data_IF_704819482438
#
_entry.id   IF_704819482438
#
_cell.length_a   1.000
_cell.length_b   1.000
_cell.length_c   1.000
_cell.angle_alpha   90.00
_cell.angle_beta   90.00
_cell.angle_gamma   90.00
#
_symmetry.space_group_name_H-M   'P 1'
#
loop_
_entity.id
_entity.type
_entity.pdbx_description
1 polymer ?
#
# COMPACT_ATOMS: atom_id res chain seq x y z
N UNK A 1 14.35 -35.61 32.20
CA UNK A 1 13.67 -35.50 30.67
C UNK A 1 12.29 -35.82 30.96
N UNK A 2 11.87 -34.16 30.26
CA UNK A 2 10.13 -33.65 30.47
C UNK A 2 10.20 -33.58 28.88
N UNK A 3 9.29 -34.66 28.39
CA UNK A 3 8.33 -34.00 27.34
C UNK A 3 7.31 -33.03 27.08
N UNK A 4 7.25 -31.85 27.21
CA UNK A 4 6.29 -31.16 26.53
C UNK A 4 5.51 -31.28 25.36
N UNK A 5 4.38 -32.18 25.59
CA UNK A 5 3.13 -32.14 25.04
C UNK A 5 2.77 -30.67 24.29
N UNK A 6 3.08 -30.59 22.86
CA UNK A 6 2.44 -29.30 22.68
C UNK A 6 0.88 -29.11 21.95
N UNK A 7 -0.10 -28.86 22.90
CA UNK A 7 -1.27 -28.88 22.56
C UNK A 7 -1.73 -27.81 21.28
N UNK A 8 -1.89 -28.62 19.93
CA UNK A 8 -2.41 -27.56 18.66
C UNK A 8 -3.70 -27.29 18.95
N UNK A 9 -4.17 -25.93 19.39
CA UNK A 9 -5.44 -25.31 19.29
C UNK A 9 -6.02 -24.97 18.03
N UNK A 10 -6.75 -26.00 17.77
CA UNK A 10 -7.44 -26.19 16.46
C UNK A 10 -8.59 -24.90 16.38
N UNK A 11 -8.18 -23.65 15.75
CA UNK A 11 -8.91 -22.58 15.66
C UNK A 11 -10.12 -23.09 14.77
N UNK A 12 -11.37 -23.46 14.83
CA UNK A 12 -12.59 -23.41 13.93
C UNK A 12 -12.56 -21.82 13.20
N UNK A 13 -12.72 -22.15 12.02
CA UNK A 13 -12.97 -20.88 11.44
C UNK A 13 -15.06 -20.73 11.55
N UNK A 14 -14.62 -19.72 12.49
CA UNK A 14 -15.86 -18.59 12.33
C UNK A 14 -16.88 -18.85 10.88
N UNK A 15 -18.01 -19.36 10.59
CA UNK A 15 -18.89 -19.45 9.73
C UNK A 15 -19.38 -18.11 9.32
N UNK A 16 -18.80 -17.05 9.00
CA UNK A 16 -19.78 -15.75 8.56
C UNK A 16 -20.88 -16.29 7.79
N UNK A 17 -22.06 -15.86 8.17
CA UNK A 17 -23.63 -15.95 7.76
C UNK A 17 -23.48 -14.93 6.22
N UNK A 18 -23.75 -15.99 5.20
CA UNK A 18 -23.58 -15.59 3.91
C UNK A 18 -24.98 -14.82 3.69
N UNK A 19 -25.39 -13.74 3.01
CA UNK A 19 -26.14 -12.52 2.74
C UNK A 19 -27.19 -13.65 2.00
N UNK A 20 -28.49 -13.10 2.10
CA UNK A 20 -29.95 -13.68 1.91
C UNK A 20 -29.83 -13.93 0.41
N UNK A 21 -29.01 -12.91 -0.61
CA UNK A 21 -28.82 -13.48 -2.01
C UNK A 21 -28.22 -14.06 -2.38
N UNK A 22 -26.77 -14.19 -1.92
CA UNK A 22 -25.76 -15.34 -1.97
C UNK A 22 -26.28 -16.78 -1.94
N UNK A 23 -26.81 -16.84 -0.84
CA UNK A 23 -27.77 -18.17 -0.20
C UNK A 23 -28.37 -18.64 -1.38
N UNK A 24 -29.48 -17.92 -2.19
CA UNK A 24 -30.26 -17.84 -3.53
C UNK A 24 -29.50 -18.40 -4.26
N UNK A 25 -28.56 -18.30 -4.74
CA UNK A 25 -27.73 -17.92 -6.10
C UNK A 25 -26.94 -19.30 -6.05
N UNK A 26 -26.64 -19.75 -5.06
CA UNK A 26 -25.50 -20.68 -4.57
C UNK A 26 -26.67 -22.10 -4.63
N UNK A 27 -28.08 -21.99 -3.40
CA UNK A 27 -29.30 -22.82 -4.09
C UNK A 27 -29.45 -23.01 -5.30
N UNK A 28 -30.09 -22.28 -6.28
CA UNK A 28 -30.07 -22.35 -7.07
C UNK A 28 -29.22 -23.05 -8.37
N UNK A 29 -27.67 -22.61 -8.11
CA UNK A 29 -26.55 -23.48 -9.09
C UNK A 29 -26.46 -24.90 -8.30
N UNK A 30 -26.60 -25.04 -7.13
CA UNK A 30 -26.62 -26.40 -6.77
C UNK A 30 -27.61 -27.35 -6.70
N UNK A 31 -29.16 -26.69 -6.95
CA UNK A 31 -30.36 -27.45 -7.68
C UNK A 31 -29.97 -27.68 -8.57
N UNK A 32 -29.61 -27.33 -9.63
CA UNK A 32 -29.63 -27.33 -10.98
C UNK A 32 -28.58 -28.57 -11.18
N UNK A 33 -27.65 -28.16 -10.76
CA UNK A 33 -26.44 -29.28 -10.60
C UNK A 33 -26.99 -30.77 -10.01
N UNK A 34 -27.37 -30.62 -9.25
CA UNK A 34 -27.46 -32.30 -8.47
C UNK A 34 -29.01 -32.64 -9.12
N UNK A 35 -30.18 -31.77 -10.07
CA UNK A 35 -31.13 -32.50 -11.12
C UNK A 35 -31.02 -32.92 -12.33
N UNK A 36 -29.62 -32.12 -12.83
CA UNK A 36 -28.91 -32.87 -13.99
C UNK A 36 -28.33 -34.28 -13.94
N UNK A 37 -27.75 -34.31 -12.40
CA UNK A 37 -26.37 -35.40 -11.80
C UNK A 37 -27.49 -36.66 -11.85
N UNK A 38 -28.90 -36.66 -11.03
CA UNK A 38 -29.80 -37.71 -10.58
C UNK A 38 -30.43 -38.25 -12.27
N UNK A 39 -30.77 -37.41 -12.74
CA UNK A 39 -31.29 -38.08 -14.26
C UNK A 39 -30.12 -38.22 -15.36
N UNK A 40 -29.40 -38.09 -15.06
CA UNK A 40 -27.87 -38.53 -15.98
C UNK A 40 -27.52 -40.07 -15.54
N UNK A 41 -27.54 -40.33 -13.97
CA UNK A 41 -27.42 -41.64 -13.65
C UNK A 41 -28.38 -42.65 -13.85
N UNK A 42 -29.88 -42.19 -13.65
CA UNK A 42 -30.84 -42.99 -13.83
C UNK A 42 -31.48 -43.84 -15.36
N UNK A 43 -31.06 -42.60 -16.37
CA UNK A 43 -30.59 -42.98 -17.53
C UNK A 43 -29.58 -43.84 -17.93
N UNK A 44 -28.68 -43.65 -17.41
CA UNK A 44 -27.33 -44.76 -17.47
C UNK A 44 -27.62 -46.46 -17.11
N UNK A 45 -28.08 -45.98 -15.73
CA UNK A 45 -28.34 -47.42 -15.19
C UNK A 45 -29.85 -48.15 -16.54
N UNK A 46 -30.60 -47.28 -16.80
CA UNK A 46 -31.44 -48.29 -17.56
C UNK A 46 -30.63 -48.58 -19.02
N UNK A 47 -29.96 -48.02 -19.82
CA UNK A 47 -29.08 -48.28 -21.13
C UNK A 47 -28.45 -49.40 -20.70
N UNK A 48 -27.64 -49.69 -20.16
CA UNK A 48 -26.67 -50.73 -19.60
C UNK A 48 -27.84 -52.34 -19.21
N UNK A 49 -28.53 -52.05 -19.11
CA UNK A 49 -29.63 -53.08 -19.01
C UNK A 49 -30.64 -53.93 -20.52
N UNK A 50 -30.60 -53.40 -21.56
CA UNK A 50 -31.25 -53.67 -22.73
C UNK A 50 -30.01 -53.90 -23.92
N UNK A 51 -28.89 -53.97 -23.89
CA UNK A 51 -28.06 -54.10 -24.59
C UNK A 51 -27.00 -54.68 -24.90
N UNK A 52 -26.72 -55.92 -25.78
CA UNK A 52 -25.62 -56.69 -25.96
C UNK A 52 -24.35 -56.27 -26.25
N UNK A 53 -23.96 -54.84 -26.70
CA UNK A 53 -23.16 -53.61 -26.46
C UNK A 53 -23.43 -52.93 -25.23
N UNK A 54 -22.59 -52.19 -24.48
CA UNK A 54 -22.51 -51.06 -23.91
C UNK A 54 -22.71 -49.94 -24.77
N UNK A 55 -23.75 -49.03 -24.62
CA UNK A 55 -23.96 -48.08 -24.83
C UNK A 55 -23.77 -46.73 -24.58
N UNK A 56 -22.57 -45.85 -24.64
CA UNK A 56 -22.28 -44.66 -23.82
C UNK A 56 -22.82 -43.44 -24.98
N UNK A 57 -23.78 -42.72 -23.98
CA UNK A 57 -24.12 -41.81 -24.81
C UNK A 57 -23.26 -40.55 -24.26
N UNK A 58 -23.16 -39.96 -25.20
CA UNK A 58 -21.59 -39.05 -23.87
C UNK A 58 -22.36 -37.36 -23.94
N UNK A 59 -23.19 -37.54 -24.81
CA UNK A 59 -23.84 -35.83 -24.64
C UNK A 59 -24.80 -36.11 -23.10
N UNK A 60 -25.36 -37.47 -22.79
CA UNK A 60 -26.26 -37.75 -21.44
C UNK A 60 -24.97 -37.89 -20.22
N UNK A 61 -24.14 -37.83 -20.44
CA UNK A 61 -22.87 -37.91 -19.90
C UNK A 61 -22.17 -36.45 -19.63
N UNK A 62 -22.29 -35.52 -19.89
CA UNK A 62 -21.97 -33.95 -20.26
C UNK A 62 -22.79 -33.27 -19.33
N UNK A 63 -22.58 -32.84 -18.29
CA UNK A 63 -22.85 -31.21 -17.67
C UNK A 63 -22.54 -29.86 -18.30
N UNK A 64 -23.31 -29.24 -18.91
CA UNK A 64 -22.71 -28.19 -19.34
C UNK A 64 -23.47 -26.37 -17.76
N UNK A 65 -22.73 -25.89 -17.90
CA UNK A 65 -22.65 -24.99 -16.74
C UNK A 65 -22.69 -23.57 -17.49
N UNK A 66 -23.34 -22.38 -17.26
CA UNK A 66 -23.34 -21.16 -18.01
C UNK A 66 -22.46 -20.36 -16.59
N UNK A 67 -22.04 -20.11 -17.16
CA UNK A 67 -21.72 -18.45 -15.97
C UNK A 67 -21.51 -16.96 -16.35
N UNK A 68 -21.45 -16.08 -15.54
CA UNK A 68 -21.79 -14.84 -16.34
C UNK A 68 -22.69 -13.86 -16.15
N UNK A 69 -22.55 -12.92 -17.12
CA UNK A 69 -24.48 -12.94 -17.45
C UNK A 69 -24.33 -12.20 -19.10
N UNK A 70 -25.89 -12.07 -19.75
CA UNK A 70 -25.63 -12.10 -20.87
C UNK A 70 -25.02 -10.63 -21.76
N UNK A 71 -24.61 -11.01 -22.41
CA UNK A 71 -23.22 -10.27 -23.49
C UNK A 71 -21.54 -11.22 -22.74
N UNK A 72 -21.80 -11.69 -22.10
CA UNK A 72 -20.09 -11.82 -21.26
C UNK A 72 -20.43 -13.38 -20.90
N UNK A 73 -21.46 -14.06 -21.57
CA UNK A 73 -21.87 -15.69 -20.66
C UNK A 73 -20.50 -16.33 -21.04
N UNK A 74 -20.24 -17.63 -20.35
CA UNK A 74 -19.08 -18.66 -20.52
C UNK A 74 -19.39 -20.15 -20.13
N UNK A 75 -20.09 -20.60 -21.62
CA UNK A 75 -20.41 -22.19 -21.00
C UNK A 75 -18.49 -23.23 -20.53
N UNK A 76 -18.94 -23.37 -19.20
CA UNK A 76 -18.52 -24.71 -19.24
C UNK A 76 -18.79 -26.14 -19.22
N UNK A 77 -17.94 -27.10 -19.76
CA UNK A 77 -18.53 -28.69 -20.14
C UNK A 77 -17.55 -29.50 -19.39
N UNK A 78 -18.19 -30.13 -18.41
CA UNK A 78 -17.72 -31.84 -17.51
C UNK A 78 -18.22 -32.82 -18.22
N UNK A 79 -17.50 -33.68 -18.38
CA UNK A 79 -18.18 -35.16 -18.77
C UNK A 79 -18.11 -36.22 -17.01
N UNK A 80 -18.78 -36.67 -16.81
CA UNK A 80 -19.11 -37.70 -16.09
C UNK A 80 -18.21 -39.03 -16.42
N UNK A 81 -17.11 -39.74 -15.79
CA UNK A 81 -15.95 -40.58 -15.74
C UNK A 81 -16.86 -41.77 -15.28
N UNK A 82 -17.42 -43.06 -16.38
CA UNK A 82 -17.97 -44.21 -15.20
C UNK A 82 -16.94 -44.81 -15.42
N UNK A 83 -16.20 -45.18 -14.02
CA UNK A 83 -15.39 -46.07 -13.78
C UNK A 83 -14.82 -47.00 -13.93
N UNK A 84 -15.96 -47.84 -14.51
CA UNK A 84 -15.46 -49.18 -15.37
C UNK A 84 -15.20 -48.97 -17.17
N UNK A 85 -14.98 -48.15 -17.33
CA UNK A 85 -14.45 -47.35 -18.24
C UNK A 85 -14.08 -46.31 -18.47
N UNK A 86 -13.21 -46.14 -17.16
CA UNK A 86 -11.41 -45.00 -17.15
C UNK A 86 -10.79 -44.87 -18.53
N UNK A 87 -10.38 -45.70 -18.55
CA UNK A 87 -9.47 -45.91 -19.58
C UNK A 87 -10.09 -45.47 -21.23
N UNK A 88 -11.12 -45.40 -21.50
CA UNK A 88 -11.84 -45.05 -22.97
C UNK A 88 -12.28 -43.14 -22.27
N UNK A 89 -12.41 -42.78 -21.12
CA UNK A 89 -13.06 -41.70 -21.16
C UNK A 89 -11.47 -40.76 -20.89
N UNK A 90 -10.06 -41.40 -20.46
CA UNK A 90 -9.21 -40.65 -20.90
C UNK A 90 -9.04 -40.31 -22.07
N UNK A 91 -9.37 -40.87 -23.05
CA UNK A 91 -9.44 -40.40 -24.62
C UNK A 91 -10.33 -39.54 -25.03
N UNK A 92 -11.65 -39.23 -23.95
CA UNK A 92 -12.73 -38.17 -24.67
C UNK A 92 -12.21 -36.93 -24.61
N UNK A 93 -12.43 -36.15 -25.81
CA UNK A 93 -12.17 -34.70 -25.62
C UNK A 93 -13.45 -34.01 -26.01
N UNK A 94 -13.61 -32.90 -25.44
CA UNK A 94 -15.13 -32.50 -25.68
C UNK A 94 -14.22 -30.92 -26.10
N UNK A 95 -15.29 -30.76 -27.42
CA UNK A 95 -14.22 -29.27 -27.77
C UNK A 95 -15.65 -28.41 -27.99
N UNK A 96 -15.79 -27.05 -27.70
CA UNK A 96 -16.92 -26.23 -27.68
C UNK A 96 -16.41 -25.66 -28.93
N UNK A 97 -17.38 -25.88 -30.19
CA UNK A 97 -17.15 -24.95 -31.71
C UNK A 97 -17.33 -23.71 -31.53
N UNK A 98 -16.60 -22.66 -31.82
CA UNK A 98 -17.00 -21.31 -31.93
C UNK A 98 -17.38 -20.85 -33.09
N UNK A 99 -18.17 -19.71 -33.48
CA UNK A 99 -18.08 -19.33 -34.88
C UNK A 99 -17.89 -17.33 -34.57
N UNK A 100 -17.22 -17.01 -35.65
CA UNK A 100 -17.13 -15.01 -36.29
C UNK A 100 -18.35 -14.66 -34.98
N UNK A 101 -19.49 -15.25 -34.71
CA UNK A 101 -20.81 -14.28 -33.89
C UNK A 101 -21.09 -15.16 -32.07
N UNK A 102 -20.32 -16.43 -32.21
CA UNK A 102 -20.28 -16.66 -31.01
C UNK A 102 -19.09 -17.59 -30.10
N UNK A 103 -18.81 -16.50 -29.53
CA UNK A 103 -17.38 -17.13 -28.64
C UNK A 103 -17.89 -17.19 -27.41
N UNK A 104 -16.92 -18.45 -27.10
CA UNK A 104 -17.12 -18.44 -25.56
C UNK A 104 -16.37 -17.13 -25.10
N UNK A 105 -17.22 -17.34 -23.64
CA UNK A 105 -16.98 -15.80 -23.19
C UNK A 105 -17.30 -14.43 -23.70
N UNK A 106 -18.07 -14.31 -24.41
CA UNK A 106 -19.29 -13.08 -24.91
C UNK A 106 -20.48 -13.68 -25.17
N UNK A 107 -21.31 -14.99 -24.93
CA UNK A 107 -22.35 -15.56 -24.72
C UNK A 107 -23.48 -14.39 -24.10
N UNK A 108 -24.58 -14.40 -25.45
CA UNK A 108 -25.55 -13.75 -24.98
C UNK A 108 -27.26 -15.00 -25.46
N UNK A 109 -28.22 -14.48 -23.81
CA UNK A 109 -29.29 -15.22 -23.93
C UNK A 109 -29.93 -15.25 -25.44
N UNK A 110 -29.90 -16.90 -25.91
CA UNK A 110 -30.67 -16.76 -27.50
C UNK A 110 -29.33 -17.61 -28.26
N UNK A 111 -28.30 -17.42 -27.71
CA UNK A 111 -26.68 -18.29 -28.67
C UNK A 111 -26.81 -19.71 -28.49
N UNK A 112 -26.55 -20.15 -29.83
CA UNK A 112 -26.24 -21.51 -29.75
C UNK A 112 -24.77 -21.77 -29.97
N UNK A 113 -24.45 -23.01 -29.01
CA UNK A 113 -22.77 -23.56 -29.34
C UNK A 113 -23.28 -25.13 -29.38
N UNK A 114 -22.05 -25.19 -30.13
CA UNK A 114 -22.42 -26.82 -30.90
C UNK A 114 -21.18 -27.61 -29.80
N UNK A 115 -21.18 -28.22 -29.40
CA UNK A 115 -20.04 -29.34 -28.61
C UNK A 115 -20.08 -30.31 -29.16
N UNK A 116 -18.75 -30.85 -29.42
CA UNK A 116 -18.50 -31.49 -30.71
C UNK A 116 -17.49 -32.74 -29.42
N UNK A 117 -17.68 -34.62 -29.60
CA UNK A 117 -17.21 -34.91 -28.75
C UNK A 117 -16.02 -35.99 -29.46
N UNK A 118 -14.55 -36.14 -29.08
CA UNK A 118 -13.78 -36.97 -30.07
C UNK A 118 -13.12 -38.33 -29.37
N UNK A 119 -13.16 -39.23 -29.78
CA UNK A 119 -12.77 -40.25 -28.41
C UNK A 119 -11.82 -41.70 -29.52
N UNK A 120 -10.81 -42.20 -28.82
CA UNK A 120 -10.57 -42.99 -29.36
C UNK A 120 -11.40 -44.34 -29.71
N UNK A 121 -11.61 -44.62 -31.13
CA UNK A 121 -12.82 -45.66 -31.84
C UNK A 121 -12.25 -46.91 -31.79
N UNK A 122 -10.64 -47.13 -32.37
CA UNK A 122 -10.71 -48.88 -31.65
C UNK A 122 -10.03 -48.91 -30.49
N UNK A 123 -9.90 -48.13 -29.49
CA UNK A 123 -9.98 -48.07 -28.26
C UNK A 123 -11.42 -48.73 -27.53
N UNK A 124 -12.60 -47.62 -27.87
CA UNK A 124 -13.86 -48.04 -27.58
C UNK A 124 -14.38 -49.09 -27.88
N UNK A 125 -14.05 -49.71 -29.58
CA UNK A 125 -14.73 -51.13 -29.63
C UNK A 125 -13.75 -52.53 -29.20
N UNK A 126 -12.45 -51.76 -29.24
CA UNK A 126 -11.93 -53.50 -28.12
C UNK A 126 -12.77 -53.44 -26.96
N UNK A 127 -13.13 -52.12 -26.20
CA UNK A 127 -13.90 -52.14 -25.05
C UNK A 127 -15.43 -53.04 -24.91
N UNK A 128 -15.99 -52.90 -26.32
CA UNK A 128 -16.99 -53.43 -26.58
C UNK A 128 -18.23 -52.13 -26.65
N UNK A 129 -18.12 -51.24 -26.70
CA UNK A 129 -18.81 -49.70 -26.10
C UNK A 129 -19.00 -49.21 -27.63
N UNK A 130 -20.26 -48.75 -27.57
CA UNK A 130 -20.87 -48.07 -28.65
C UNK A 130 -21.56 -47.02 -28.28
N UNK A 131 -20.81 -45.90 -28.53
CA UNK A 131 -20.75 -44.77 -28.31
C UNK A 131 -21.81 -43.71 -29.27
N UNK A 132 -22.65 -43.00 -28.57
CA UNK A 132 -23.37 -41.95 -29.40
C UNK A 132 -22.86 -40.38 -29.04
N UNK A 133 -24.21 -39.78 -29.20
CA UNK A 133 -23.75 -38.46 -28.93
C UNK A 133 -22.68 -37.95 -29.13
N UNK A 134 -21.99 -37.59 -30.33
CA UNK A 134 -21.01 -36.95 -30.72
C UNK A 134 -21.20 -35.46 -31.15
N UNK A 135 -22.13 -34.88 -31.39
CA UNK A 135 -22.53 -33.52 -31.27
C UNK A 135 -23.55 -33.34 -30.47
N UNK A 136 -23.39 -32.52 -29.63
CA UNK A 136 -24.89 -31.58 -29.15
C UNK A 136 -24.96 -29.98 -28.96
N UNK A 137 -26.09 -29.12 -29.20
CA UNK A 137 -26.35 -27.91 -29.59
C UNK A 137 -26.63 -27.52 -27.85
N UNK A 138 -26.45 -26.74 -27.73
CA UNK A 138 -26.84 -26.12 -26.22
C UNK A 138 -27.00 -24.44 -26.48
N UNK A 139 -28.20 -24.48 -26.30
CA UNK A 139 -28.43 -22.88 -26.37
C UNK A 139 -28.48 -22.52 -24.83
N UNK A 140 -27.73 -20.52 -25.31
CA UNK A 140 -27.47 -20.43 -24.05
C UNK A 140 -28.58 -19.77 -23.18
N UNK A 141 -29.24 -19.70 -22.13
CA UNK A 141 -30.37 -19.00 -21.64
C UNK A 141 -29.97 -18.66 -19.61
N UNK A 142 -31.13 -17.64 -19.59
CA UNK A 142 -31.37 -17.64 -17.91
C UNK A 142 -29.92 -17.25 -17.41
N UNK A 143 -28.81 -16.63 -18.31
CA UNK A 143 -27.83 -15.36 -18.17
C UNK A 143 -28.55 -14.24 -17.49
N UNK A 144 -28.28 -13.84 -16.20
CA UNK A 144 -28.92 -12.75 -16.11
C UNK A 144 -28.19 -11.40 -16.64
N UNK A 145 -28.90 -10.14 -16.07
CA UNK A 145 -28.27 -8.97 -16.55
C UNK A 145 -27.17 -8.52 -16.00
N UNK A 146 -26.09 -7.71 -16.75
CA UNK A 146 -24.84 -6.78 -15.80
C UNK A 146 -25.59 -6.18 -14.90
N UNK A 147 -24.35 -6.14 -13.41
CA UNK A 147 -24.78 -5.38 -12.37
C UNK A 147 -24.00 -4.30 -13.03
N UNK A 148 -23.66 -3.26 -13.52
CA UNK A 148 -22.98 -2.11 -14.22
C UNK A 148 -22.58 -1.55 -12.68
N UNK A 149 -21.08 -1.70 -12.85
CA UNK A 149 -20.83 -0.76 -12.09
C UNK A 149 -19.93 0.82 -12.13
N UNK A 150 -20.47 1.89 -12.42
CA UNK A 150 -19.98 2.94 -12.89
C UNK A 150 -18.62 3.55 -12.21
N UNK A 151 -18.10 4.15 -12.98
CA UNK A 151 -16.54 4.56 -12.47
C UNK A 151 -16.67 5.30 -10.95
N UNK A 152 -17.27 6.35 -10.83
CA UNK A 152 -17.97 6.47 -9.61
C UNK A 152 -18.18 5.81 -8.70
N UNK A 153 -18.82 4.95 -8.57
CA UNK A 153 -19.21 3.69 -7.96
C UNK A 153 -17.99 3.22 -7.36
N UNK A 154 -17.22 2.40 -8.47
CA UNK A 154 -15.81 1.86 -8.25
C UNK A 154 -15.11 2.39 -7.34
N UNK A 155 -14.91 3.55 -7.32
CA UNK A 155 -14.33 4.45 -6.86
C UNK A 155 -14.84 5.29 -5.40
N UNK A 156 -15.70 4.71 -4.92
CA UNK A 156 -16.65 5.06 -3.69
C UNK A 156 -15.55 5.00 -2.54
N UNK A 157 -15.29 3.38 -2.56
CA UNK A 157 -14.90 3.34 -1.65
C UNK A 157 -13.16 3.26 -0.99
N UNK A 158 -12.56 4.16 -2.39
CA UNK A 158 -11.06 4.38 -1.80
C UNK A 158 -11.02 5.52 -0.89
N UNK A 159 -9.92 5.30 -0.34
CA UNK A 159 -10.03 6.17 0.97
C UNK A 159 -8.00 6.37 0.73
N UNK A 160 -7.68 8.06 0.21
CA UNK A 160 -6.66 8.54 0.40
C UNK A 160 -6.22 8.89 1.21
N UNK A 161 -5.16 8.22 2.18
CA UNK A 161 -4.50 8.40 3.97
C UNK A 161 -3.34 8.79 3.59
N UNK A 162 -2.84 10.40 4.11
CA UNK A 162 -1.71 10.65 4.12
C UNK A 162 -0.77 11.02 5.43
N UNK A 163 0.23 10.43 5.79
CA UNK A 163 1.15 10.68 6.99
C UNK A 163 2.35 11.31 6.68
N UNK A 164 2.42 12.04 7.96
CA UNK A 164 3.40 12.92 8.05
C UNK A 164 2.93 14.35 7.66
N UNK A 165 3.92 15.53 7.58
CA UNK A 165 3.58 16.49 7.25
C UNK A 165 4.05 17.14 6.15
N UNK A 166 3.66 17.99 4.89
CA UNK A 166 3.30 18.44 3.56
C UNK A 166 4.83 19.45 4.23
N UNK A 167 5.76 19.20 3.28
CA UNK A 167 5.30 18.68 1.79
C UNK A 167 6.40 17.40 1.92
N UNK A 168 6.41 16.79 3.20
CA UNK A 168 7.11 15.42 3.29
C UNK A 168 6.14 14.48 3.85
N UNK A 169 5.08 14.50 3.19
CA UNK A 169 3.85 13.25 3.09
C UNK A 169 4.17 11.91 2.66
N UNK A 170 4.01 10.96 3.24
CA UNK A 170 3.49 10.14 2.23
C UNK A 170 1.87 9.78 1.90
N UNK A 171 1.40 9.05 1.01
CA UNK A 171 0.09 9.01 0.36
C UNK A 171 -0.14 7.38 0.44
N UNK A 172 -0.81 6.77 1.03
CA UNK A 172 -1.45 5.41 0.84
C UNK A 172 -2.89 5.10 0.51
N UNK A 173 -3.39 4.27 -0.46
CA UNK A 173 -4.67 4.46 -1.24
C UNK A 173 -5.28 3.13 -0.88
N UNK A 174 -6.25 3.01 0.21
CA UNK A 174 -6.98 1.75 1.04
C UNK A 174 -8.21 1.76 0.41
N UNK A 175 -8.53 0.68 -0.29
CA UNK A 175 -10.17 0.03 -0.73
C UNK A 175 -10.99 -0.53 0.90
N UNK A 176 -11.60 0.62 0.57
CA UNK A 176 -12.56 0.60 2.18
C UNK A 176 -13.96 -0.24 1.42
N UNK A 177 -14.06 -0.30 0.42
CA UNK A 177 -15.37 -0.83 -0.01
C UNK A 177 -15.72 -2.47 0.52
N UNK A 178 -17.27 -2.24 1.14
CA UNK A 178 -17.85 -3.15 1.54
C UNK A 178 -18.63 -4.34 0.73
N UNK A 179 -18.30 -4.17 -0.84
CA UNK A 179 -18.22 -5.38 -1.82
C UNK A 179 -17.69 -5.88 -2.08
N UNK A 180 -17.88 -7.29 -1.71
CA UNK A 180 -16.36 -8.47 -1.42
C UNK A 180 -15.71 -8.73 -3.08
N UNK A 181 -17.18 -8.61 -3.91
CA UNK A 181 -16.16 -9.17 -5.45
C UNK A 181 -15.50 -7.46 -6.02
N UNK A 182 -15.67 -6.06 -4.94
CA UNK A 182 -15.40 -4.99 -5.69
C UNK A 182 -13.71 -4.89 -4.75
N UNK A 183 -13.81 -5.85 -3.32
CA UNK A 183 -12.46 -6.03 -2.82
C UNK A 183 -11.26 -6.94 -3.44
N UNK A 184 -11.50 -6.82 -4.85
CA UNK A 184 -10.80 -8.17 -5.55
C UNK A 184 -10.05 -7.25 -6.77
N UNK A 185 -10.57 -5.86 -6.66
CA UNK A 185 -10.08 -4.89 -7.02
C UNK A 185 -8.63 -4.27 -6.49
N UNK A 186 -7.78 -3.77 -7.64
CA UNK A 186 -6.19 -3.53 -7.01
C UNK A 186 -6.11 -1.85 -7.38
N UNK A 187 -5.86 -1.33 -6.79
CA UNK A 187 -5.78 0.03 -6.47
C UNK A 187 -4.07 0.52 -6.60
N UNK A 188 -3.81 1.03 -7.14
CA UNK A 188 -2.61 1.41 -6.84
C UNK A 188 -2.06 2.78 -7.72
N UNK A 189 -0.91 4.06 -7.20
CA UNK A 189 -0.91 5.14 -7.55
C UNK A 189 -0.46 5.15 -8.63
N UNK A 190 -0.44 5.62 -9.52
CA UNK A 190 0.26 6.04 -11.13
C UNK A 190 1.09 7.22 -10.77
N UNK A 191 2.64 6.54 -11.16
CA UNK A 191 3.85 7.46 -11.20
C UNK A 191 3.90 8.13 -9.46
N UNK A 192 3.94 7.29 -8.14
CA UNK A 192 4.25 7.47 -7.12
C UNK A 192 5.65 8.13 -6.78
N UNK A 193 5.39 9.52 -6.18
CA UNK A 193 6.55 10.04 -5.42
C UNK A 193 6.52 9.77 -4.06
N UNK A 194 7.88 9.59 -3.63
CA UNK A 194 8.50 9.78 -2.29
C UNK A 194 7.81 10.76 -1.27
N UNK A 195 8.08 11.70 -1.71
CA UNK A 195 7.04 13.00 -0.88
C UNK A 195 5.98 13.67 -1.74
N UNK A 196 4.76 13.96 -0.73
CA UNK A 196 4.07 14.95 -1.31
C UNK A 196 3.76 16.42 -0.55
N UNK A 197 2.91 17.26 -1.62
CA UNK A 197 2.59 18.42 -1.27
C UNK A 197 1.18 18.56 -0.62
N UNK A 198 1.02 19.58 0.00
CA UNK A 198 -0.85 20.04 0.30
C UNK A 198 -0.90 20.65 -1.29
N UNK A 199 -2.21 19.79 -1.66
CA UNK A 199 -2.43 20.18 -3.02
C UNK A 199 -2.10 18.95 -4.14
N UNK A 200 -0.90 18.73 -3.64
CA UNK A 200 -0.66 17.68 -4.89
C UNK A 200 -1.83 16.80 -5.37
N UNK A 201 -1.93 16.87 -6.76
CA UNK A 201 -2.53 15.52 -7.14
C UNK A 201 -2.26 14.41 -7.72
N UNK A 202 -2.74 13.35 -7.79
CA UNK A 202 -2.21 11.92 -7.64
C UNK A 202 -3.25 11.45 -8.37
N UNK A 203 -2.65 10.59 -9.47
CA UNK A 203 -3.88 9.67 -10.08
C UNK A 203 -3.70 8.09 -9.27
N UNK A 204 -4.89 7.97 -8.69
CA UNK A 204 -5.17 6.31 -8.52
C UNK A 204 -6.03 5.43 -9.49
N UNK A 205 -5.47 4.46 -10.17
CA UNK A 205 -5.53 3.39 -10.94
C UNK A 205 -5.90 2.30 -10.41
N UNK A 206 -7.31 1.95 -10.53
CA UNK A 206 -7.94 0.62 -10.08
C UNK A 206 -7.82 -0.50 -11.56
N UNK A 207 -7.10 -1.87 -11.13
CA UNK A 207 -7.02 -2.76 -11.92
C UNK A 207 -7.56 -4.17 -11.73
N UNK A 208 -8.30 -4.25 -12.33
CA UNK A 208 -9.24 -5.52 -12.73
C UNK A 208 -9.20 -6.75 -13.63
N UNK A 209 -9.71 -7.70 -13.16
CA UNK A 209 -9.82 -8.97 -14.23
C UNK A 209 -11.44 -9.39 -14.52
N UNK A 210 -12.03 -8.50 -15.61
CA UNK A 210 -12.94 -8.36 -16.36
C UNK A 210 -13.77 -10.01 -16.16
N UNK A 211 -12.91 -10.53 -16.77
CA UNK A 211 -13.72 -12.33 -16.78
C UNK A 211 -13.75 -12.79 -15.39
N UNK A 212 -13.47 -12.39 -13.97
CA UNK A 212 -13.55 -12.67 -12.88
C UNK A 212 -14.87 -11.85 -12.36
N UNK A 213 -14.94 -10.56 -12.50
CA UNK A 213 -15.89 -9.83 -12.34
C UNK A 213 -17.14 -10.54 -13.00
N UNK A 214 -17.13 -10.55 -14.48
CA UNK A 214 -18.37 -11.46 -14.84
C UNK A 214 -19.14 -12.51 -14.41
N UNK A 215 -17.84 -13.41 -13.63
CA UNK A 215 -18.28 -14.65 -12.84
C UNK A 215 -19.31 -14.33 -11.91
N UNK A 216 -19.28 -13.06 -11.22
CA UNK A 216 -20.02 -12.34 -10.02
C UNK A 216 -21.37 -11.28 -10.63
N UNK A 217 -21.20 -11.90 -12.12
CA UNK A 217 -22.29 -10.92 -12.93
C UNK A 217 -21.88 -8.91 -12.59
N UNK A 218 -20.90 -8.91 -12.85
CA UNK A 218 -20.41 -7.27 -12.43
C UNK A 218 -19.82 -6.84 -14.00
N UNK A 219 -20.26 -5.84 -14.44
CA UNK A 219 -19.52 -5.15 -15.47
C UNK A 219 -19.09 -4.00 -14.29
N UNK A 220 -17.83 -3.09 -14.95
CA UNK A 220 -17.33 -1.76 -14.81
C UNK A 220 -17.87 -1.08 -16.13
N UNK A 221 -18.16 0.12 -16.03
CA UNK A 221 -18.30 0.79 -17.01
C UNK A 221 -17.43 0.96 -17.63
N UNK A 222 -16.76 1.36 -18.84
CA UNK A 222 -15.87 1.82 -20.05
C UNK A 222 -14.86 0.70 -20.51
N UNK A 223 -13.79 1.13 -21.12
CA UNK A 223 -13.01 0.22 -22.06
C UNK A 223 -11.71 -0.40 -21.12
N UNK A 224 -11.40 -1.97 -21.57
CA UNK A 224 -9.95 -2.50 -20.63
C UNK A 224 -10.43 -2.94 -19.27
N UNK A 225 -9.32 -3.37 -18.49
CA UNK A 225 -9.28 -3.56 -17.73
C UNK A 225 -8.40 -3.18 -16.87
N UNK A 226 -8.43 -1.73 -16.61
CA UNK A 226 -8.38 -0.72 -15.60
C UNK A 226 -8.76 0.83 -16.57
N UNK A 227 -8.97 1.21 -15.23
CA UNK A 227 -9.80 2.78 -14.55
C UNK A 227 -8.81 3.85 -14.07
N UNK A 228 -8.78 4.71 -13.93
CA UNK A 228 -7.91 6.04 -13.37
C UNK A 228 -9.24 6.93 -12.92
N UNK A 229 -8.78 7.24 -11.53
CA UNK A 229 -9.26 8.62 -11.06
C UNK A 229 -8.02 9.74 -10.35
N UNK A 230 -8.26 11.13 -10.48
CA UNK A 230 -7.53 12.07 -9.66
C UNK A 230 -7.83 12.19 -8.35
N UNK A 231 -7.02 12.53 -7.26
CA UNK A 231 -7.33 12.87 -5.95
C UNK A 231 -6.50 14.05 -5.74
N UNK A 232 -6.63 15.02 -5.13
CA UNK A 232 -6.45 15.68 -4.58
C UNK A 232 -5.46 15.53 -3.19
N UNK A 233 -4.16 15.26 -2.64
CA UNK A 233 -3.72 15.29 -1.45
C UNK A 233 -4.17 16.42 -0.80
N UNK A 234 -4.07 16.44 0.36
CA UNK A 234 -4.51 17.34 1.88
C UNK A 234 -3.33 17.40 2.82
N UNK A 235 -3.26 17.95 3.75
CA UNK A 235 -3.00 18.26 4.61
C UNK A 235 -3.72 19.66 5.58
N UNK A 236 -3.15 19.13 6.96
CA UNK A 236 -4.20 20.03 8.02
C UNK A 236 -2.62 20.62 8.43
N UNK A 237 -1.87 20.12 8.17
CA UNK A 237 -0.56 20.71 8.78
C UNK A 237 0.81 20.64 7.88
N UNK A 238 1.74 21.78 7.93
CA UNK A 238 2.93 22.30 7.38
C UNK A 238 4.41 22.43 7.73
N UNK A 239 5.07 22.38 7.26
CA UNK A 239 6.19 23.31 7.86
C UNK A 239 6.16 24.30 7.24
N UNK A 240 7.03 24.90 7.72
CA UNK A 240 7.35 26.60 7.57
C UNK A 240 8.65 26.67 6.70
N UNK A 241 8.40 27.43 5.38
CA UNK A 241 8.51 27.73 4.58
C UNK A 241 9.87 29.05 4.19
N UNK A 242 9.11 29.82 5.59
CA UNK A 242 10.19 31.29 5.10
C UNK A 242 10.15 31.68 6.86
N UNK A 243 10.59 32.62 6.72
CA UNK A 243 11.55 33.60 8.06
C UNK A 243 10.45 34.11 8.57
N UNK A 244 9.24 34.83 7.69
CA UNK A 244 8.35 35.69 8.13
C UNK A 244 7.18 34.85 9.01
N UNK A 245 7.36 33.38 8.84
CA UNK A 245 6.41 32.75 9.57
C UNK A 245 6.78 32.68 10.79
N UNK A 246 7.83 32.40 11.77
CA UNK A 246 8.35 32.35 12.85
C UNK A 246 7.91 33.53 13.93
N UNK A 247 6.74 33.44 14.55
CA UNK A 247 6.30 34.53 15.00
C UNK A 247 7.47 35.20 16.10
N UNK A 248 7.58 36.03 16.96
CA UNK A 248 8.29 37.18 17.51
C UNK A 248 8.49 36.29 18.92
N UNK A 249 7.67 36.42 19.52
CA UNK A 249 6.95 35.84 20.70
C UNK A 249 8.23 33.89 20.44
N UNK A 250 8.03 33.55 19.38
CA UNK A 250 8.35 32.07 19.76
C UNK A 250 9.79 32.28 19.63
N UNK A 251 10.25 33.01 18.77
CA UNK A 251 11.94 33.52 18.52
C UNK A 251 12.32 33.74 19.90
N UNK A 252 11.26 34.35 20.41
CA UNK A 252 12.33 34.82 22.15
C UNK A 252 11.93 33.64 23.23
N UNK A 253 10.97 32.74 22.95
CA UNK A 253 11.07 31.61 23.68
C UNK A 253 11.90 30.84 23.13
N UNK A 254 12.59 30.53 22.13
CA UNK A 254 13.48 29.95 21.65
C UNK A 254 15.14 30.20 22.00
N UNK A 255 15.39 31.68 21.93
CA UNK A 255 16.31 32.55 22.74
C UNK A 255 16.31 31.96 24.09
N UNK A 256 15.54 31.99 24.78
CA UNK A 256 15.36 31.49 26.23
C UNK A 256 15.37 30.48 26.66
N UNK A 257 14.98 29.37 25.88
CA UNK A 257 14.96 28.14 26.11
C UNK A 257 16.38 27.25 25.65
N UNK A 258 16.86 28.01 24.70
CA UNK A 258 18.73 27.93 23.88
C UNK A 258 19.38 28.14 24.91
N UNK A 259 19.42 29.13 25.69
CA UNK A 259 20.30 29.68 26.44
C UNK A 259 20.04 28.54 28.22
N UNK A 260 19.13 27.92 28.16
CA UNK A 260 19.08 27.06 29.35
C UNK A 260 19.82 25.55 29.44
N UNK A 261 20.21 25.44 27.80
CA UNK A 261 20.78 24.54 27.43
C UNK A 261 22.38 24.18 28.07
N UNK A 262 22.53 25.36 28.23
CA UNK A 262 24.48 25.75 28.73
C UNK A 262 23.94 26.01 30.26
N UNK A 263 24.05 24.42 30.88
CA UNK A 263 24.45 24.42 32.41
C UNK A 263 25.21 25.26 32.71
N UNK A 264 25.26 25.15 34.16
CA UNK A 264 26.37 25.95 34.92
C UNK A 264 27.18 25.10 35.90
N UNK A 265 26.66 23.92 35.94
CA UNK A 265 27.34 22.77 36.52
C UNK A 265 28.74 22.58 35.97
N UNK A 266 29.81 22.26 37.05
CA UNK A 266 30.72 21.43 36.68
C UNK A 266 30.53 20.59 35.81
N UNK A 267 31.14 19.99 34.28
CA UNK A 267 30.84 18.71 33.42
C UNK A 267 30.06 19.42 32.30
N UNK A 268 29.66 20.44 32.46
CA UNK A 268 28.32 20.73 31.67
C UNK A 268 28.78 21.31 29.97
N UNK A 269 29.66 21.41 30.05
CA UNK A 269 31.07 22.18 28.40
C UNK A 269 31.79 20.63 28.35
N UNK A 270 31.79 19.19 28.87
CA UNK A 270 32.86 18.51 28.71
C UNK A 270 33.31 18.10 27.62
N UNK A 271 31.80 17.71 26.83
CA UNK A 271 31.60 17.42 25.02
C UNK A 271 32.29 18.44 23.95
N UNK A 272 32.76 19.80 24.81
CA UNK A 272 33.32 20.75 24.10
C UNK A 272 34.43 21.41 24.18
N UNK A 273 34.72 21.60 25.82
CA UNK A 273 35.53 21.57 26.49
C UNK A 273 37.31 21.51 25.72
N UNK A 274 37.41 20.51 25.65
CA UNK A 274 38.75 20.03 25.12
C UNK A 274 39.46 20.25 23.78
N UNK A 275 37.98 20.69 22.72
CA UNK A 275 38.08 20.85 21.58
C UNK A 275 38.45 22.50 21.50
N UNK A 276 37.82 23.51 22.41
CA UNK A 276 37.62 24.97 22.44
C UNK A 276 39.41 25.40 23.48
N UNK A 277 39.79 24.35 24.13
CA UNK A 277 41.07 25.04 24.63
C UNK A 277 41.98 24.64 23.75
N UNK A 278 41.84 23.19 22.87
CA UNK A 278 43.14 23.17 21.80
C UNK A 278 43.07 23.97 20.80
N UNK A 279 41.90 24.24 20.46
CA UNK A 279 41.95 25.43 19.19
C UNK A 279 42.43 27.12 19.81
N UNK A 280 42.41 27.10 21.01
CA UNK A 280 42.74 27.74 21.82
C UNK A 280 44.89 27.96 21.68
N UNK A 281 45.37 26.99 21.55
CA UNK A 281 46.54 26.41 22.11
C UNK A 281 46.67 26.55 23.30
N UNK A 282 45.73 26.34 24.23
CA UNK A 282 46.19 25.71 25.49
C UNK A 282 46.24 24.55 25.25
N UNK A 283 47.55 23.78 25.85
CA UNK A 283 47.83 22.71 26.19
C UNK A 283 47.31 22.01 27.76
N UNK A 284 46.79 21.02 28.05
CA UNK A 284 46.62 20.31 28.85
C UNK A 284 47.78 19.37 29.20
N UNK A 285 47.33 19.70 30.64
CA UNK A 285 48.54 18.61 31.54
C UNK A 285 48.11 17.43 31.15
N UNK A 286 49.30 16.35 30.90
CA UNK A 286 48.57 15.09 30.50
C UNK A 286 49.24 14.01 32.01
N UNK A 287 48.92 14.92 33.17
CA UNK A 287 49.03 14.19 34.27
C UNK A 287 47.83 13.51 35.15
N UNK A 288 47.30 13.23 34.46
CA UNK A 288 46.25 11.98 35.04
C UNK A 288 44.96 12.81 35.80
N UNK A 289 44.66 14.47 35.62
CA UNK A 289 43.96 14.76 35.98
C UNK A 289 42.53 15.06 35.31
N UNK A 290 41.82 14.42 36.07
CA UNK A 290 40.18 14.98 35.51
C UNK A 290 40.11 16.52 34.94
N UNK A 291 39.87 16.68 33.66
CA UNK A 291 39.64 18.50 33.24
C UNK A 291 38.09 18.27 33.61
N UNK A 292 37.43 19.35 33.99
CA UNK A 292 35.95 19.86 33.96
C UNK A 292 35.69 21.01 33.40
N UNK A 293 34.95 20.81 32.55
CA UNK A 293 34.60 22.29 32.21
C UNK A 293 33.02 22.86 31.82
N UNK A 294 32.81 24.01 32.33
CA UNK A 294 31.38 25.08 32.45
C UNK A 294 31.00 25.97 31.57
N UNK A 295 30.27 25.80 30.66
CA UNK A 295 29.83 26.74 29.97
C UNK A 295 29.65 28.34 31.13
N UNK A 296 29.92 29.54 30.62
CA UNK A 296 29.97 30.69 31.44
C UNK A 296 29.59 31.90 30.45
N UNK A 297 28.65 33.40 30.93
CA UNK A 297 28.67 34.08 30.32
C UNK A 297 27.87 34.67 29.07
N UNK A 298 26.83 33.68 28.99
CA UNK A 298 25.88 32.96 27.82
C UNK A 298 24.98 34.13 27.40
N UNK A 299 25.10 34.66 26.09
CA UNK A 299 24.42 36.03 25.69
C UNK A 299 24.14 35.60 24.05
N UNK A 300 22.87 36.05 24.01
CA UNK A 300 22.11 36.39 22.00
C UNK A 300 23.17 37.02 21.39
N UNK A 301 23.53 36.22 20.45
CA UNK A 301 24.19 37.35 19.12
C UNK A 301 23.30 37.63 18.04
N UNK A 302 22.67 35.93 17.28
CA UNK A 302 21.86 35.77 16.52
C UNK A 302 21.03 34.96 16.01
N UNK A 303 19.99 34.74 15.20
CA UNK A 303 19.39 33.61 14.67
C UNK A 303 19.07 33.45 13.54
N UNK A 304 19.46 32.33 13.00
CA UNK A 304 18.72 31.98 11.29
C UNK A 304 17.86 30.61 11.15
N UNK A 305 17.16 31.03 10.43
CA UNK A 305 15.93 29.74 9.77
C UNK A 305 16.65 29.75 8.41
N UNK A 306 16.76 27.91 8.72
CA UNK A 306 16.75 27.49 7.68
C UNK A 306 16.00 26.71 7.02
N UNK A 307 15.65 26.22 5.91
CA UNK A 307 14.68 25.34 5.02
C UNK A 307 15.74 24.21 4.17
N UNK A 308 15.48 22.83 4.28
CA UNK A 308 15.80 21.82 3.30
C UNK A 308 15.63 22.77 1.76
N UNK A 309 16.48 22.07 0.30
CA UNK A 309 15.97 22.77 -0.51
C UNK A 309 15.41 21.43 -1.42
N UNK A 310 14.78 21.74 -2.40
CA UNK A 310 13.83 21.04 -3.36
C UNK A 310 14.04 19.85 -4.04
N UNK A 311 15.77 19.80 -3.98
CA UNK A 311 15.91 18.78 -4.26
C UNK A 311 16.45 17.90 -3.41
N UNK A 312 16.16 18.27 -1.88
CA UNK A 312 16.64 17.28 -0.94
C UNK A 312 15.79 16.78 -0.16
N UNK A 313 14.56 17.08 -0.41
CA UNK A 313 12.65 16.52 0.30
C UNK A 313 13.23 15.44 0.25
N UNK A 314 13.19 14.87 1.14
CA UNK A 314 12.80 13.66 2.08
C UNK A 314 13.81 12.44 1.94
N UNK A 315 15.10 13.16 1.81
CA UNK A 315 16.29 12.43 1.64
C UNK A 315 16.21 11.85 3.20
N UNK A 316 17.05 10.32 3.49
CA UNK A 316 17.09 9.75 4.83
C UNK A 316 18.30 10.54 5.63
N UNK A 317 17.90 11.31 6.57
CA UNK A 317 18.53 12.26 7.98
C UNK A 317 18.23 13.86 7.87
N UNK A 318 17.68 14.17 6.81
CA UNK A 318 17.37 15.54 6.63
C UNK A 318 15.81 15.94 7.33
N UNK A 319 16.26 17.14 8.03
CA UNK A 319 15.22 17.65 8.43
C UNK A 319 14.55 18.77 7.99
N UNK A 320 12.99 19.08 7.87
CA UNK A 320 12.36 19.97 6.57
C UNK A 320 13.17 21.62 6.60
N UNK A 321 12.99 21.90 8.38
CA UNK A 321 13.38 23.15 8.89
C UNK A 321 14.13 23.30 9.91
N UNK A 322 14.75 24.67 10.31
CA UNK A 322 15.20 24.62 11.76
C UNK A 322 15.46 26.04 11.98
N UNK A 323 15.87 26.05 13.43
CA UNK A 323 15.89 27.55 13.71
C UNK A 323 17.19 27.15 15.01
N UNK A 324 18.60 28.29 13.93
CA UNK A 324 19.18 27.68 14.72
C UNK A 324 19.80 29.75 15.36
N UNK A 325 20.31 29.35 17.00
CA UNK A 325 20.39 30.58 17.33
C UNK A 325 21.80 30.19 17.78
N UNK A 326 22.58 31.65 17.99
CA UNK A 326 23.71 31.21 18.07
C UNK A 326 24.15 32.58 19.65
N UNK A 327 24.80 31.85 19.94
CA UNK A 327 25.03 32.41 21.37
C UNK A 327 26.40 32.48 21.91
N UNK A 328 26.99 34.12 22.08
CA UNK A 328 28.50 34.41 22.85
C UNK A 328 28.33 33.44 23.79
N UNK A 329 29.45 32.59 24.18
CA UNK A 329 29.84 32.52 26.01
C UNK A 329 31.71 32.17 25.98
N UNK A 330 31.66 31.89 27.04
CA UNK A 330 33.11 31.18 27.31
C UNK A 330 32.98 29.70 28.22
N UNK A 331 33.65 28.87 27.85
CA UNK A 331 33.85 27.92 28.53
C UNK A 331 35.35 28.09 29.64
N UNK A 332 35.28 27.86 30.97
CA UNK A 332 35.92 27.60 32.06
C UNK A 332 36.46 25.96 32.55
N UNK A 333 37.60 26.10 32.56
CA UNK A 333 38.18 24.84 33.04
C UNK A 333 38.88 24.65 34.24
N UNK A 334 37.77 23.98 34.76
CA UNK A 334 38.16 23.94 36.94
C UNK A 334 38.54 24.88 37.58
N UNK A 335 37.64 25.73 37.24
CA UNK A 335 37.12 27.23 37.74
C UNK A 335 38.48 28.29 37.63
N UNK A 336 39.56 27.70 36.50
CA UNK A 336 40.40 28.50 36.26
C UNK A 336 40.21 29.37 35.09
N UNK A 337 40.90 28.78 34.38
CA UNK A 337 41.09 29.57 32.83
C UNK A 337 39.63 29.60 32.25
N UNK A 338 39.67 30.95 30.98
CA UNK A 338 38.41 30.80 30.63
C UNK A 338 38.59 30.91 28.96
N UNK A 339 38.16 30.25 28.39
CA UNK A 339 38.33 30.21 26.93
C UNK A 339 37.26 30.85 25.78
N UNK A 340 37.02 32.19 25.50
CA UNK A 340 35.56 32.50 24.90
C UNK A 340 35.50 31.69 23.52
N UNK A 341 33.76 31.64 23.21
CA UNK A 341 33.25 30.80 22.15
C UNK A 341 32.20 31.44 21.62
N UNK A 342 31.84 30.65 20.60
CA UNK A 342 30.41 30.49 20.15
C UNK A 342 29.71 29.40 20.09
N UNK A 343 28.61 29.63 20.72
CA UNK A 343 27.99 28.32 20.52
C UNK A 343 26.48 28.21 19.69
N UNK A 344 26.45 27.49 19.13
CA UNK A 344 25.08 27.26 17.89
C UNK A 344 23.39 26.21 18.53
N UNK A 345 22.55 26.67 19.20
CA UNK A 345 21.45 25.89 19.33
C UNK A 345 20.69 25.59 18.14
N UNK A 346 20.08 24.63 17.76
CA UNK A 346 19.71 24.37 16.87
C UNK A 346 17.79 23.41 17.25
N UNK A 347 16.53 24.16 16.56
CA UNK A 347 15.40 23.95 17.29
C UNK A 347 14.80 23.46 15.41
N UNK A 348 14.15 22.26 15.62
CA UNK A 348 14.23 21.74 14.29
C UNK A 348 12.19 21.49 13.96
N UNK A 349 11.89 21.26 12.84
CA UNK A 349 10.76 20.72 12.55
C UNK A 349 9.57 21.95 13.18
N UNK A 350 9.83 22.96 12.62
CA UNK A 350 8.73 24.11 13.02
C UNK A 350 7.60 24.13 11.90
N UNK A 351 6.38 23.17 12.74
CA UNK A 351 5.16 22.95 11.50
C UNK A 351 3.89 24.20 11.72
N UNK A 352 3.26 24.47 10.94
CA UNK A 352 2.35 25.02 11.30
C UNK A 352 0.95 23.97 10.59
N UNK A 353 0.05 24.60 12.05
CA UNK A 353 -0.98 24.02 11.97
C UNK A 353 -2.40 24.44 11.73
N UNK A 354 -3.54 23.56 11.18
CA UNK A 354 -4.77 24.21 10.79
C UNK A 354 -5.25 25.55 10.90
N UNK A 355 -5.17 25.81 12.59
CA UNK A 355 -5.52 26.96 13.39
C UNK A 355 -4.53 28.35 12.80
N UNK A 356 -3.87 27.93 12.50
CA UNK A 356 -2.87 28.93 12.63
C UNK A 356 -1.11 28.90 12.92
N UNK A 357 -1.51 28.13 14.42
CA UNK A 357 -0.52 28.00 15.56
C UNK A 357 0.78 27.08 14.94
N UNK A 358 1.83 27.70 15.62
CA UNK A 358 3.40 26.83 15.14
C UNK A 358 3.88 26.32 16.11
N UNK A 359 3.80 24.68 16.11
CA UNK A 359 4.36 23.93 16.63
C UNK A 359 5.52 23.73 16.89
N UNK A 360 6.41 23.89 17.70
CA UNK A 360 7.73 22.99 17.46
C UNK A 360 8.13 22.39 19.26
N UNK A 361 8.90 21.26 19.33
CA UNK A 361 9.77 21.05 20.42
C UNK A 361 10.63 21.96 20.89
N UNK A 362 10.47 22.50 21.65
CA UNK A 362 11.63 23.59 22.84
C UNK A 362 12.41 22.88 23.41
N UNK A 363 11.77 21.38 24.11
CA UNK A 363 12.88 20.74 24.93
C UNK A 363 13.53 19.60 24.26
N UNK A 364 13.43 19.76 22.61
CA UNK A 364 14.51 18.83 21.72
C UNK A 364 15.43 20.02 21.02
N UNK A 365 15.75 20.96 21.46
CA UNK A 365 16.50 21.91 21.51
C UNK A 365 18.10 21.56 21.77
N UNK A 366 18.91 21.06 20.96
CA UNK A 366 20.14 20.72 21.24
C UNK A 366 21.44 21.82 20.83
N UNK A 367 22.74 21.88 21.68
CA UNK A 367 23.48 22.82 21.05
C UNK A 367 24.42 21.73 20.16
N UNK A 368 24.69 22.23 18.58
CA UNK A 368 24.82 21.47 17.98
C UNK A 368 26.63 22.10 17.42
N UNK A 369 27.04 23.28 17.85
CA UNK A 369 28.26 23.52 17.70
C UNK A 369 28.82 24.15 18.72
N UNK A 370 30.13 24.43 19.38
CA UNK A 370 30.48 25.10 20.04
C UNK A 370 32.43 25.36 19.50
N UNK A 371 32.30 26.53 18.90
CA UNK A 371 33.61 26.97 18.69
C UNK A 371 34.04 28.36 18.64
N UNK A 372 35.47 28.46 19.02
CA UNK A 372 36.05 30.13 18.90
C UNK A 372 36.39 30.57 17.39
N UNK A 373 36.15 29.70 16.13
CA UNK A 373 36.51 30.00 15.15
C UNK A 373 34.62 30.62 14.58
N UNK A 374 34.93 31.87 14.46
CA UNK A 374 33.75 32.57 13.36
C UNK A 374 33.45 32.24 12.15
N UNK A 375 34.13 31.60 11.90
CA UNK A 375 34.38 31.35 10.31
C UNK A 375 33.08 29.88 10.50
N UNK A 376 33.84 29.11 11.33
CA UNK A 376 32.80 27.57 11.39
C UNK A 376 31.28 28.08 11.64
N UNK A 377 31.08 28.90 12.39
CA UNK A 377 29.94 29.05 13.06
C UNK A 377 29.01 29.79 11.63
N UNK A 378 29.54 31.03 11.24
CA UNK A 378 29.07 31.17 10.37
C UNK A 378 29.13 30.59 8.85
N UNK A 379 29.56 29.59 8.57
CA UNK A 379 28.98 28.35 7.74
C UNK A 379 28.02 27.70 8.19
N UNK A 380 28.01 27.22 9.22
CA UNK A 380 27.13 26.33 10.01
C UNK A 380 25.78 26.81 9.76
N UNK A 381 25.73 28.22 9.82
CA UNK A 381 24.55 29.16 10.45
C UNK A 381 24.03 29.12 9.03
N UNK A 382 24.62 29.67 8.18
CA UNK A 382 24.47 30.08 6.70
C UNK A 382 24.25 29.02 5.71
N UNK A 383 24.63 27.49 6.56
CA UNK A 383 24.29 26.78 5.49
C UNK A 383 25.26 26.90 4.52
N UNK A 384 26.83 27.28 4.34
CA UNK A 384 27.24 27.66 2.94
C UNK A 384 28.33 26.61 2.58
N UNK A 385 28.29 25.82 3.12
CA UNK A 385 29.51 24.03 2.93
C UNK A 385 28.44 23.41 2.70
N UNK A 386 27.50 23.34 2.75
CA UNK A 386 26.39 22.60 2.57
C UNK A 386 24.90 23.02 1.48
N UNK A 387 24.73 22.36 0.42
CA UNK A 387 23.32 22.65 -0.25
C UNK A 387 22.31 21.97 0.00
N UNK A 388 22.25 21.28 0.65
CA UNK A 388 21.10 20.77 1.37
C UNK A 388 20.09 21.66 2.29
N UNK A 389 20.73 22.98 2.40
CA UNK A 389 19.62 23.93 3.14
C UNK A 389 19.94 25.35 2.44
N UNK A 390 18.62 26.03 2.62
CA UNK A 390 19.38 27.41 2.74
C UNK A 390 18.63 28.12 3.99
N UNK A 391 19.52 29.00 4.65
CA UNK A 391 19.59 29.68 5.56
C UNK A 391 19.01 31.24 5.58
N UNK A 392 18.40 31.79 6.34
CA UNK A 392 18.21 33.46 6.30
C UNK A 392 18.33 33.88 7.57
N UNK A 393 19.21 34.92 7.58
CA UNK A 393 19.25 35.23 9.09
C UNK A 393 18.03 36.32 9.70
N UNK A 394 17.75 36.10 10.64
CA UNK A 394 16.78 37.05 11.51
C UNK A 394 17.18 38.28 11.64
N UNK A 395 16.37 39.61 11.07
CA UNK A 395 16.77 41.00 11.07
C UNK A 395 16.48 41.70 12.55
N UNK A 396 15.98 40.48 13.39
CA UNK A 396 15.30 41.27 14.93
C UNK A 396 15.89 40.58 16.11
#
# INVERSE_FOLDING_TARGET
MAILETKRVIVQPRRRKMSKRRRTIELVIKGVALATFAFAVAFAVYMVGIARYDVINLSDLTSATLTGYDGSGTLGVETEILPEYGAFFETVKVDILENDKTKNGELSNGDKLEIEYSYDKDLAKSLGLKVKGKKETVTVKDLPEATVISKDELFSGIIVETEGVAPMMTVNVVNNTTDEVLKTVEFSIVDPKECYDDGDVITVKASFDSETLAKYTYEIEGEGNSLTKDYTVSSKERYLTDISEVPDELLEEMKSKGATLFGTEPGDANEFGLRVFSDAGKMYSTDGTDYTFRFTNVSFISAYFACVTEEHIGEPGTHYNDVKVVYDTAISQNDGETVPAEAVVIFRNLIKKEDGSIEVNLDEGQIISVSRRDDQIKKLVRCTDDDTYVAVKFER
#
